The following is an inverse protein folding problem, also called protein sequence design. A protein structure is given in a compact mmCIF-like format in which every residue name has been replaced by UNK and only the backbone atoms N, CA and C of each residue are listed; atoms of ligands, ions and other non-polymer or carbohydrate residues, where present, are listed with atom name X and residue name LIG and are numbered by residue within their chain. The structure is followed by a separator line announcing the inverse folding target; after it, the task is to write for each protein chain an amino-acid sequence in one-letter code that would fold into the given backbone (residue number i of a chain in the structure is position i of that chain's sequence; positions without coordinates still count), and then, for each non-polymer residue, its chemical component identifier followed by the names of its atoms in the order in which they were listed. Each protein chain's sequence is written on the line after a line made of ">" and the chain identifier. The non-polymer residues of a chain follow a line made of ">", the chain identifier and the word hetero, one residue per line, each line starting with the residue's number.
data_IF_030171653096
#
_entry.id   IF_030171653096
#
_cell.length_a   1.000
_cell.length_b   1.000
_cell.length_c   1.000
_cell.angle_alpha   90.00
_cell.angle_beta   90.00
_cell.angle_gamma   90.00
#
_symmetry.space_group_name_H-M   'P 1'
#
loop_
_entity.id
_entity.type
_entity.pdbx_description
1 polymer ?
#
# COMPACT_ATOMS: atom_id res chain seq x y z
N UNK A 1 -46.78 -82.61 -28.35
CA UNK A 1 -46.75 -81.33 -26.95
C UNK A 1 -45.34 -80.77 -26.81
N UNK A 2 -44.38 -81.85 -27.04
CA UNK A 2 -42.94 -81.07 -27.08
C UNK A 2 -42.29 -79.97 -28.11
N UNK A 3 -42.99 -79.83 -29.01
CA UNK A 3 -42.75 -79.15 -29.79
C UNK A 3 -43.60 -77.48 -29.73
N UNK A 4 -44.78 -77.61 -28.94
CA UNK A 4 -45.42 -76.64 -28.52
C UNK A 4 -44.77 -75.95 -27.56
N UNK A 5 -44.39 -76.47 -26.82
CA UNK A 5 -43.74 -75.99 -25.38
C UNK A 5 -42.46 -75.48 -25.57
N UNK A 6 -41.43 -75.68 -26.78
CA UNK A 6 -40.30 -75.36 -27.07
C UNK A 6 -40.21 -74.14 -28.14
N UNK A 7 -41.33 -73.82 -28.64
CA UNK A 7 -42.25 -72.63 -29.59
C UNK A 7 -42.41 -71.14 -28.51
N UNK A 8 -42.97 -71.91 -27.02
CA UNK A 8 -43.61 -71.04 -26.11
C UNK A 8 -42.14 -70.32 -25.22
N UNK A 9 -41.12 -71.66 -24.81
CA UNK A 9 -40.03 -70.98 -24.00
C UNK A 9 -39.43 -69.77 -25.46
N UNK A 10 -39.21 -70.42 -26.30
CA UNK A 10 -37.84 -69.25 -27.24
C UNK A 10 -38.75 -67.85 -27.54
N UNK A 11 -40.32 -68.05 -27.50
CA UNK A 11 -41.06 -67.11 -27.86
C UNK A 11 -41.12 -65.97 -26.45
N UNK A 12 -41.20 -66.48 -25.31
CA UNK A 12 -40.93 -65.96 -23.74
C UNK A 12 -39.56 -65.43 -23.32
N UNK A 13 -39.08 -66.03 -24.22
CA UNK A 13 -37.31 -65.82 -23.36
C UNK A 13 -37.05 -64.46 -24.37
N UNK A 14 -37.46 -64.95 -25.77
CA UNK A 14 -37.15 -63.20 -26.95
C UNK A 14 -37.98 -62.08 -26.32
N UNK A 15 -38.67 -62.26 -25.66
CA UNK A 15 -39.58 -61.41 -25.69
C UNK A 15 -39.06 -60.21 -24.13
N UNK A 16 -38.38 -61.66 -23.22
CA UNK A 16 -38.08 -61.30 -22.19
C UNK A 16 -36.19 -60.43 -22.32
N UNK A 17 -36.04 -61.17 -23.43
CA UNK A 17 -34.74 -60.38 -23.56
C UNK A 17 -34.64 -59.29 -24.23
N UNK A 18 -35.57 -58.62 -24.76
CA UNK A 18 -35.92 -57.12 -25.76
C UNK A 18 -36.56 -56.41 -24.63
N UNK A 19 -37.45 -57.25 -23.69
CA UNK A 19 -37.72 -56.00 -22.30
C UNK A 19 -36.13 -55.49 -21.57
N UNK A 20 -35.53 -57.20 -21.38
CA UNK A 20 -34.41 -56.38 -20.01
C UNK A 20 -33.05 -55.86 -21.03
N UNK A 21 -33.37 -55.62 -22.76
CA UNK A 21 -32.06 -55.17 -23.15
C UNK A 21 -32.92 -53.28 -23.28
N UNK A 22 -34.04 -53.61 -23.40
CA UNK A 22 -34.72 -52.05 -23.32
C UNK A 22 -34.62 -51.56 -21.91
N UNK A 23 -34.84 -52.08 -20.86
CA UNK A 23 -34.94 -51.74 -19.35
C UNK A 23 -32.95 -51.34 -18.76
N UNK A 24 -32.17 -51.92 -19.49
CA UNK A 24 -30.96 -51.96 -19.22
C UNK A 24 -30.66 -50.36 -20.17
N UNK A 25 -30.73 -50.32 -21.80
CA UNK A 25 -30.56 -48.93 -22.18
C UNK A 25 -31.40 -47.30 -21.33
N UNK A 26 -32.12 -47.73 -21.03
CA UNK A 26 -33.05 -46.69 -20.31
C UNK A 26 -32.40 -46.66 -19.09
N UNK A 27 -31.77 -47.53 -18.69
CA UNK A 27 -31.26 -47.43 -16.99
C UNK A 27 -29.51 -47.04 -17.17
N UNK A 28 -28.69 -46.99 -18.61
CA UNK A 28 -28.50 -46.15 -18.79
C UNK A 28 -28.37 -44.61 -19.05
N UNK A 29 -29.61 -44.13 -19.81
CA UNK A 29 -30.05 -43.05 -20.22
C UNK A 29 -30.26 -42.20 -19.11
N UNK A 30 -30.93 -42.86 -17.89
CA UNK A 30 -31.32 -42.38 -16.78
C UNK A 30 -30.11 -41.88 -15.92
N UNK A 31 -29.02 -43.03 -16.19
CA UNK A 31 -27.67 -42.89 -15.27
C UNK A 31 -26.69 -41.61 -15.79
N UNK A 32 -26.84 -40.90 -17.31
CA UNK A 32 -26.07 -40.28 -18.27
C UNK A 32 -27.17 -38.73 -17.88
N UNK A 33 -28.24 -38.98 -17.53
CA UNK A 33 -29.10 -37.57 -17.20
C UNK A 33 -28.69 -37.32 -15.75
N UNK A 34 -28.35 -38.37 -14.80
CA UNK A 34 -27.90 -37.92 -13.20
C UNK A 34 -26.56 -37.34 -13.99
N UNK A 35 -25.58 -38.13 -14.46
CA UNK A 35 -24.21 -37.64 -14.42
C UNK A 35 -24.30 -36.38 -15.16
N UNK A 36 -24.86 -36.17 -16.03
CA UNK A 36 -25.31 -34.62 -17.02
C UNK A 36 -26.04 -33.67 -16.38
N UNK A 37 -26.49 -33.97 -15.19
CA UNK A 37 -27.16 -32.68 -14.14
C UNK A 37 -26.36 -31.65 -13.88
N UNK A 38 -25.25 -32.66 -13.05
CA UNK A 38 -23.79 -31.36 -12.93
C UNK A 38 -24.08 -30.09 -14.04
N UNK A 39 -24.42 -30.20 -14.91
CA UNK A 39 -23.79 -29.37 -15.83
C UNK A 39 -25.16 -28.18 -16.08
N UNK A 40 -26.66 -28.62 -15.37
CA UNK A 40 -27.08 -27.28 -15.62
C UNK A 40 -27.07 -26.02 -14.33
N UNK A 41 -26.34 -27.04 -13.18
CA UNK A 41 -25.13 -25.76 -12.07
C UNK A 41 -23.95 -25.34 -11.96
N UNK A 42 -23.42 -25.67 -13.91
CA UNK A 42 -22.21 -25.18 -13.83
C UNK A 42 -22.02 -24.16 -14.45
N UNK A 43 -21.52 -23.45 -13.63
CA UNK A 43 -21.10 -21.74 -14.17
C UNK A 43 -19.66 -21.51 -14.06
N UNK A 44 -19.32 -21.75 -15.63
CA UNK A 44 -18.03 -21.48 -16.50
C UNK A 44 -18.58 -20.26 -17.68
N UNK A 45 -16.97 -19.54 -17.91
CA UNK A 45 -16.98 -18.82 -18.94
C UNK A 45 -17.06 -19.64 -20.28
N UNK A 46 -18.18 -19.50 -20.89
CA UNK A 46 -18.28 -20.03 -22.37
C UNK A 46 -19.00 -21.54 -22.64
N UNK A 47 -19.16 -22.07 -21.63
CA UNK A 47 -20.46 -23.32 -21.74
C UNK A 47 -21.71 -23.08 -21.63
N UNK A 48 -22.22 -21.93 -21.74
CA UNK A 48 -23.63 -21.34 -22.05
C UNK A 48 -24.34 -22.28 -23.16
N UNK A 49 -23.98 -21.97 -24.37
CA UNK A 49 -24.00 -22.82 -25.69
C UNK A 49 -24.53 -24.20 -24.95
N UNK A 50 -23.47 -25.02 -24.48
CA UNK A 50 -23.40 -26.30 -24.27
C UNK A 50 -24.45 -26.57 -23.08
N UNK A 51 -24.68 -25.60 -22.67
CA UNK A 51 -25.81 -25.88 -20.77
C UNK A 51 -27.06 -25.95 -21.84
N UNK A 52 -27.29 -24.47 -22.45
CA UNK A 52 -28.70 -24.54 -23.46
C UNK A 52 -29.41 -25.53 -23.92
N UNK A 53 -27.91 -26.16 -24.64
CA UNK A 53 -27.92 -27.32 -24.98
C UNK A 53 -28.61 -28.67 -24.74
N UNK A 54 -28.13 -28.69 -23.58
CA UNK A 54 -28.32 -30.07 -22.77
C UNK A 54 -30.01 -29.65 -21.91
N UNK A 55 -29.71 -28.49 -21.89
CA UNK A 55 -31.27 -28.10 -21.09
C UNK A 55 -32.53 -28.14 -21.90
N UNK A 56 -32.45 -27.98 -23.35
CA UNK A 56 -33.38 -27.96 -24.63
C UNK A 56 -33.16 -29.48 -25.09
N UNK A 57 -32.83 -30.30 -24.57
CA UNK A 57 -32.78 -31.85 -25.09
C UNK A 57 -33.07 -32.59 -23.73
N UNK A 58 -32.80 -32.05 -22.19
CA UNK A 58 -33.71 -32.04 -20.89
C UNK A 58 -34.56 -32.32 -20.88
N UNK A 59 -35.34 -30.56 -21.46
CA UNK A 59 -36.75 -30.45 -21.69
C UNK A 59 -37.60 -31.14 -22.48
N UNK A 60 -36.93 -32.01 -23.82
CA UNK A 60 -37.80 -32.37 -24.57
C UNK A 60 -37.92 -33.46 -24.40
N UNK A 61 -36.81 -34.30 -23.82
CA UNK A 61 -36.93 -35.61 -22.91
C UNK A 61 -38.02 -35.52 -21.94
N UNK A 62 -38.47 -34.40 -21.39
CA UNK A 62 -39.54 -34.51 -19.84
C UNK A 62 -40.69 -34.23 -20.40
N UNK A 63 -40.68 -33.65 -21.96
CA UNK A 63 -41.69 -33.15 -22.62
C UNK A 63 -42.73 -34.53 -23.25
N UNK A 64 -41.64 -35.56 -23.51
CA UNK A 64 -42.23 -36.64 -23.88
C UNK A 64 -42.68 -37.88 -23.34
N UNK A 65 -43.34 -37.41 -22.43
CA UNK A 65 -43.96 -38.64 -21.78
C UNK A 65 -44.11 -39.89 -22.27
N UNK A 66 -42.69 -40.69 -21.98
CA UNK A 66 -42.56 -42.26 -22.33
C UNK A 66 -43.22 -42.83 -21.70
N UNK A 67 -44.41 -43.95 -22.36
CA UNK A 67 -44.62 -44.96 -22.01
C UNK A 67 -43.92 -45.97 -22.31
N UNK A 68 -43.05 -46.24 -21.61
CA UNK A 68 -42.01 -47.34 -21.82
C UNK A 68 -42.21 -48.81 -21.54
N UNK A 69 -43.51 -49.34 -21.39
CA UNK A 69 -44.14 -50.70 -21.33
C UNK A 69 -44.53 -50.83 -22.46
N UNK A 70 -45.21 -49.92 -23.91
CA UNK A 70 -46.15 -51.01 -24.65
C UNK A 70 -44.44 -51.36 -25.61
N UNK A 71 -44.77 -52.47 -25.82
CA UNK A 71 -44.16 -53.62 -26.60
C UNK A 71 -44.11 -53.59 -28.01
N UNK A 72 -44.63 -52.91 -28.53
CA UNK A 72 -45.41 -52.12 -29.86
C UNK A 72 -44.82 -51.62 -30.50
N UNK A 73 -44.33 -49.74 -29.79
CA UNK A 73 -43.72 -48.98 -30.77
C UNK A 73 -41.66 -49.41 -31.17
N UNK A 74 -41.41 -49.69 -32.48
CA UNK A 74 -40.47 -50.54 -33.02
C UNK A 74 -39.82 -49.02 -33.02
N UNK A 75 -40.37 -47.60 -32.78
CA UNK A 75 -39.54 -46.19 -33.11
C UNK A 75 -38.90 -46.06 -31.43
N UNK A 76 -39.25 -47.03 -30.48
CA UNK A 76 -38.79 -46.92 -29.40
C UNK A 76 -37.10 -47.02 -29.24
N UNK A 77 -36.99 -48.07 -30.06
CA UNK A 77 -35.23 -48.65 -29.87
C UNK A 77 -34.34 -47.43 -30.27
N UNK A 78 -35.22 -46.98 -32.10
CA UNK A 78 -34.57 -45.60 -32.51
C UNK A 78 -34.35 -44.43 -31.52
N UNK A 79 -35.71 -44.20 -31.08
CA UNK A 79 -35.64 -43.19 -30.12
C UNK A 79 -34.34 -43.21 -28.93
N UNK A 80 -34.13 -44.07 -28.39
CA UNK A 80 -33.33 -44.31 -27.14
C UNK A 80 -32.06 -44.74 -28.11
N UNK A 81 -31.63 -45.17 -29.32
CA UNK A 81 -30.60 -44.90 -29.73
C UNK A 81 -30.02 -43.28 -30.19
N UNK A 82 -30.98 -42.64 -30.68
CA UNK A 82 -31.19 -41.37 -30.77
C UNK A 82 -30.60 -40.27 -29.60
N UNK A 83 -30.88 -40.42 -28.76
CA UNK A 83 -30.77 -39.60 -27.23
C UNK A 83 -29.64 -40.32 -26.93
N UNK A 84 -28.82 -41.48 -27.05
CA UNK A 84 -27.46 -41.73 -26.68
C UNK A 84 -27.07 -41.25 -27.94
N UNK A 85 -26.90 -40.91 -29.04
CA UNK A 85 -25.84 -40.64 -29.67
C UNK A 85 -26.03 -38.85 -29.79
N UNK A 86 -26.85 -38.00 -29.04
CA UNK A 86 -27.38 -36.90 -28.57
C UNK A 86 -26.52 -36.32 -27.10
N UNK A 87 -26.40 -37.41 -26.39
CA UNK A 87 -25.56 -37.60 -25.42
C UNK A 87 -24.28 -37.83 -25.46
N UNK A 88 -23.35 -38.79 -26.59
CA UNK A 88 -22.12 -38.60 -27.56
C UNK A 88 -21.95 -37.38 -28.39
N UNK A 89 -22.84 -36.70 -28.58
CA UNK A 89 -22.32 -35.51 -29.05
C UNK A 89 -21.82 -34.43 -28.11
N UNK A 90 -23.09 -34.24 -27.29
CA UNK A 90 -22.70 -33.09 -26.08
C UNK A 90 -21.46 -33.48 -25.73
N UNK A 91 -21.18 -34.74 -24.85
CA UNK A 91 -19.85 -35.24 -24.43
C UNK A 91 -18.84 -34.91 -25.19
N UNK A 92 -18.76 -34.84 -26.36
CA UNK A 92 -17.60 -34.58 -27.83
C UNK A 92 -17.80 -33.17 -27.14
N UNK A 93 -18.37 -32.31 -27.53
CA UNK A 93 -18.59 -30.80 -27.54
C UNK A 93 -17.68 -30.48 -26.22
N UNK A 94 -18.03 -31.04 -25.02
CA UNK A 94 -17.51 -31.09 -23.91
C UNK A 94 -15.59 -31.18 -23.40
N UNK A 95 -15.48 -32.20 -24.45
CA UNK A 95 -14.07 -32.40 -24.60
C UNK A 95 -13.35 -31.66 -25.70
N UNK A 96 -14.16 -31.26 -26.41
CA UNK A 96 -13.37 -29.97 -27.56
C UNK A 96 -13.47 -28.72 -26.72
N UNK A 97 -14.64 -28.31 -26.44
CA UNK A 97 -14.70 -27.29 -25.11
C UNK A 97 -12.67 -27.25 -24.08
N UNK A 98 -12.95 -28.64 -23.55
CA UNK A 98 -12.07 -28.35 -22.61
C UNK A 98 -10.44 -27.91 -23.15
N UNK A 99 -10.07 -28.74 -24.40
CA UNK A 99 -9.26 -28.55 -25.38
C UNK A 99 -8.68 -27.39 -25.75
N UNK A 100 -9.84 -26.91 -26.31
CA UNK A 100 -9.79 -25.35 -26.50
C UNK A 100 -9.38 -24.33 -25.60
N UNK A 101 -10.12 -24.56 -24.65
CA UNK A 101 -9.63 -23.73 -22.79
C UNK A 101 -8.26 -24.22 -22.60
N UNK A 102 -7.67 -25.64 -22.75
CA UNK A 102 -6.45 -25.82 -22.25
C UNK A 102 -5.59 -24.80 -23.70
N UNK A 103 -5.75 -24.65 -25.17
CA UNK A 103 -4.92 -23.81 -25.87
C UNK A 103 -4.55 -22.40 -25.27
N UNK A 104 -5.64 -22.07 -24.36
CA UNK A 104 -5.56 -20.53 -24.17
C UNK A 104 -4.95 -20.53 -22.98
N UNK A 105 -3.88 -19.33 -23.23
CA UNK A 105 -2.99 -19.28 -21.90
C UNK A 105 -3.58 -18.33 -20.67
N UNK A 106 -3.74 -19.26 -19.92
CA UNK A 106 -4.47 -19.11 -18.79
C UNK A 106 -3.50 -19.00 -17.39
N UNK A 107 -3.77 -18.33 -16.18
CA UNK A 107 -2.72 -18.87 -15.26
C UNK A 107 -2.90 -20.08 -14.25
N UNK A 108 -1.97 -21.04 -13.64
CA UNK A 108 -2.28 -22.01 -13.59
C UNK A 108 -3.48 -22.23 -12.45
N UNK A 109 -4.18 -21.42 -11.54
CA UNK A 109 -4.63 -21.58 -10.39
C UNK A 109 -6.52 -21.67 -11.11
N UNK A 110 -6.39 -20.77 -12.46
CA UNK A 110 -7.88 -20.94 -13.25
C UNK A 110 -7.27 -22.25 -13.57
N UNK A 111 -6.42 -22.80 -14.24
CA UNK A 111 -6.67 -23.83 -15.07
C UNK A 111 -7.05 -24.55 -13.86
N UNK A 112 -6.49 -25.12 -12.56
CA UNK A 112 -7.45 -26.01 -11.80
C UNK A 112 -8.41 -26.02 -11.16
N UNK A 113 -8.53 -24.62 -10.63
CA UNK A 113 -10.56 -24.31 -10.06
C UNK A 113 -11.17 -25.03 -11.90
N UNK A 114 -10.63 -24.92 -13.15
CA UNK A 114 -11.75 -25.33 -14.14
C UNK A 114 -11.46 -26.93 -14.16
N UNK A 115 -10.25 -27.82 -14.07
CA UNK A 115 -10.31 -29.15 -13.91
C UNK A 115 -11.20 -29.38 -12.64
N UNK A 116 -11.03 -28.83 -11.30
CA UNK A 116 -11.97 -29.31 -10.28
C UNK A 116 -13.42 -29.26 -10.78
N UNK A 117 -13.95 -28.22 -11.45
CA UNK A 117 -14.96 -28.63 -11.72
C UNK A 117 -15.69 -29.72 -12.92
N UNK A 118 -14.31 -29.54 -13.91
CA UNK A 118 -14.87 -30.71 -14.94
C UNK A 118 -14.56 -32.10 -13.97
N UNK A 119 -14.11 -32.37 -12.93
CA UNK A 119 -14.12 -33.54 -12.03
C UNK A 119 -15.05 -33.92 -11.66
N UNK A 120 -16.01 -32.84 -11.60
CA UNK A 120 -17.47 -33.38 -11.07
C UNK A 120 -18.24 -33.77 -12.07
N UNK A 121 -18.13 -33.63 -13.41
CA UNK A 121 -18.54 -33.90 -14.52
C UNK A 121 -17.98 -35.69 -14.52
N UNK A 122 -18.38 -36.81 -13.86
CA UNK A 122 -18.40 -38.30 -14.39
C UNK A 122 -18.83 -38.77 -15.08
N UNK A 123 -19.37 -38.13 -16.20
CA UNK A 123 -19.97 -38.36 -17.52
C UNK A 123 -19.51 -38.60 -18.66
N UNK A 124 -17.88 -37.76 -18.97
CA UNK A 124 -17.01 -37.91 -20.20
C UNK A 124 -16.12 -38.98 -19.53
N UNK A 125 -15.11 -39.51 -20.03
CA UNK A 125 -14.21 -40.33 -19.60
C UNK A 125 -13.36 -39.22 -20.37
N UNK A 126 -13.04 -38.39 -19.74
CA UNK A 126 -12.10 -37.13 -20.03
C UNK A 126 -10.44 -37.71 -19.33
N UNK A 127 -9.84 -37.47 -20.49
CA UNK A 127 -8.22 -37.75 -19.94
C UNK A 127 -8.02 -36.50 -19.38
N UNK A 128 -8.30 -36.21 -17.48
CA UNK A 128 -7.94 -35.31 -16.50
C UNK A 128 -6.34 -35.53 -15.93
N UNK A 129 -6.05 -37.03 -16.52
CA UNK A 129 -4.42 -37.42 -16.17
C UNK A 129 -3.76 -36.67 -17.34
N UNK A 130 -4.13 -36.48 -18.77
CA UNK A 130 -3.03 -35.94 -19.40
C UNK A 130 -3.49 -34.38 -19.57
N UNK A 131 -4.38 -34.10 -19.22
CA UNK A 131 -4.27 -33.05 -18.57
C UNK A 131 -3.58 -32.14 -17.42
N UNK A 132 -3.95 -32.93 -16.33
CA UNK A 132 -2.66 -32.49 -15.26
C UNK A 132 -1.64 -32.48 -15.37
N UNK A 133 -1.22 -33.51 -15.88
CA UNK A 133 0.38 -33.60 -16.50
C UNK A 133 0.68 -32.41 -17.52
N UNK A 134 -0.08 -31.49 -18.06
CA UNK A 134 -0.37 -30.55 -18.81
C UNK A 134 -0.07 -29.54 -18.08
N UNK A 135 -0.86 -28.97 -17.15
CA UNK A 135 -0.43 -28.25 -16.08
C UNK A 135 0.58 -27.80 -14.97
N UNK A 136 1.18 -29.39 -14.90
CA UNK A 136 1.97 -29.67 -13.95
C UNK A 136 3.18 -28.71 -14.81
N UNK A 137 3.80 -29.13 -16.33
CA UNK A 137 4.40 -28.38 -17.28
C UNK A 137 4.23 -27.23 -17.17
N UNK A 138 2.97 -26.06 -17.29
CA UNK A 138 2.58 -25.07 -17.33
C UNK A 138 3.03 -24.37 -15.93
N UNK A 139 3.08 -24.97 -14.71
CA UNK A 139 3.40 -24.64 -13.20
C UNK A 139 4.65 -24.15 -13.08
N UNK A 140 5.43 -25.94 -13.87
CA UNK A 140 7.45 -25.79 -13.97
C UNK A 140 7.35 -24.27 -14.66
N UNK A 141 6.73 -23.78 -15.67
CA UNK A 141 6.81 -22.61 -16.57
C UNK A 141 7.08 -21.58 -15.50
N UNK A 142 6.00 -21.62 -15.12
CA UNK A 142 5.42 -20.55 -14.02
C UNK A 142 6.37 -20.56 -12.71
N UNK A 143 6.88 -21.25 -12.22
CA UNK A 143 7.70 -20.95 -11.19
C UNK A 143 8.67 -20.87 -11.34
N UNK A 144 9.37 -21.17 -13.22
CA UNK A 144 10.80 -20.13 -13.43
C UNK A 144 10.96 -19.20 -14.01
N UNK A 145 9.55 -18.52 -14.45
CA UNK A 145 8.56 -16.63 -14.18
C UNK A 145 9.28 -16.57 -13.32
N UNK A 146 8.24 -16.93 -12.02
CA UNK A 146 8.63 -16.28 -10.83
C UNK A 146 9.74 -16.64 -10.26
N UNK A 147 10.90 -17.24 -10.23
CA UNK A 147 12.56 -17.16 -9.88
C UNK A 147 13.34 -16.18 -10.69
N UNK A 148 13.12 -16.20 -11.96
CA UNK A 148 13.65 -15.27 -12.83
C UNK A 148 13.25 -13.78 -12.47
N UNK A 149 12.06 -13.41 -11.97
CA UNK A 149 11.70 -12.56 -11.50
C UNK A 149 12.20 -11.91 -10.08
N UNK A 150 12.25 -13.28 -9.04
CA UNK A 150 13.00 -13.02 -7.92
C UNK A 150 14.70 -12.31 -8.39
N UNK A 151 15.01 -13.17 -9.14
CA UNK A 151 16.27 -13.11 -9.16
C UNK A 151 16.56 -11.66 -9.96
N UNK A 152 15.74 -10.96 -10.57
CA UNK A 152 15.98 -9.69 -11.31
C UNK A 152 15.91 -8.69 -10.59
N UNK A 153 14.62 -8.73 -9.49
CA UNK A 153 14.15 -7.58 -8.38
C UNK A 153 14.53 -7.85 -7.22
N UNK A 154 15.37 -8.87 -6.97
CA UNK A 154 16.00 -9.11 -5.51
C UNK A 154 16.45 -7.82 -4.59
N UNK A 155 17.06 -7.35 -6.35
CA UNK A 155 17.88 -5.46 -4.21
C UNK A 155 16.78 -4.74 -4.91
N UNK A 156 15.86 -4.43 -5.18
CA UNK A 156 14.96 -3.60 -5.77
C UNK A 156 13.37 -4.15 -6.00
N UNK A 157 13.03 -4.60 -5.31
CA UNK A 157 11.69 -5.16 -5.19
C UNK A 157 10.69 -3.82 -5.64
N UNK A 158 9.13 -4.23 -6.75
CA UNK A 158 8.48 -2.99 -6.72
C UNK A 158 7.14 -3.34 -5.08
N UNK A 159 7.96 -1.86 -4.39
CA UNK A 159 7.08 -1.87 -3.17
C UNK A 159 5.73 -1.11 -3.28
N UNK A 160 4.61 -1.36 -2.71
CA UNK A 160 3.40 -0.72 -2.99
C UNK A 160 3.63 0.75 -2.52
N UNK A 161 2.90 2.07 -2.84
CA UNK A 161 3.01 3.64 -2.14
C UNK A 161 2.68 3.40 -1.19
N UNK A 162 3.53 4.15 0.07
CA UNK A 162 3.26 4.48 1.27
C UNK A 162 3.98 2.96 2.24
N UNK A 163 4.17 1.75 1.49
CA UNK A 163 5.10 1.04 2.31
C UNK A 163 6.55 1.29 2.21
N UNK A 164 7.09 1.11 3.75
CA UNK A 164 8.03 1.15 3.86
C UNK A 164 9.32 0.53 3.43
N UNK A 165 10.80 0.29 3.39
CA UNK A 165 11.66 -0.39 2.51
C UNK A 165 11.52 -1.72 3.02
N UNK A 166 11.81 -2.17 4.27
CA UNK A 166 11.76 -3.33 4.70
C UNK A 166 10.59 -4.31 4.40
N UNK A 167 9.87 -3.48 5.41
CA UNK A 167 8.48 -3.79 5.14
C UNK A 167 7.82 -4.49 3.83
N UNK A 168 7.97 -3.47 2.51
CA UNK A 168 8.14 -3.87 1.17
C UNK A 168 8.55 -4.99 0.68
N UNK A 169 9.97 -4.67 1.33
CA UNK A 169 10.92 -6.20 0.18
C UNK A 169 10.25 -7.75 0.87
N UNK A 170 10.16 -8.19 2.63
CA UNK A 170 9.25 -8.84 2.59
C UNK A 170 8.14 -9.17 2.81
N UNK A 171 6.96 -8.10 2.42
CA UNK A 171 5.93 -8.86 1.84
C UNK A 171 5.92 -9.05 0.37
N UNK A 172 6.72 -8.46 -0.71
CA UNK A 172 7.11 -8.75 -1.67
C UNK A 172 7.20 -10.50 -1.58
N UNK A 173 8.23 -10.92 -1.16
CA UNK A 173 8.61 -12.05 -1.12
C UNK A 173 7.68 -13.35 -0.56
N UNK A 174 6.75 -12.60 0.26
CA UNK A 174 5.54 -13.53 0.63
C UNK A 174 4.19 -13.48 -0.52
N UNK A 175 4.27 -12.53 -1.02
CA UNK A 175 2.90 -12.62 -1.71
C UNK A 175 3.55 -13.46 -2.42
N UNK A 176 5.35 -13.62 -3.29
CA UNK A 176 5.75 -14.41 -4.36
C UNK A 176 5.54 -16.06 -3.75
N UNK A 177 5.32 -16.02 -2.37
CA UNK A 177 5.86 -17.15 -1.86
C UNK A 177 3.92 -17.73 -2.20
N UNK A 178 3.37 -17.36 -1.81
CA UNK A 178 1.81 -16.95 -1.45
C UNK A 178 1.34 -17.61 -3.00
N UNK A 179 1.78 -16.49 -4.29
CA UNK A 179 1.59 -17.34 -5.55
C UNK A 179 2.00 -18.55 -6.16
N UNK A 180 3.26 -19.04 -5.73
CA UNK A 180 3.79 -20.37 -5.90
C UNK A 180 2.94 -21.81 -4.95
N UNK A 181 2.56 -21.30 -3.76
CA UNK A 181 2.01 -22.25 -2.87
C UNK A 181 0.59 -22.68 -2.93
N UNK A 182 -0.74 -21.60 -3.55
CA UNK A 182 -1.65 -21.85 -3.86
C UNK A 182 -1.75 -23.01 -4.49
N UNK A 183 -1.18 -22.52 -5.99
CA UNK A 183 -1.23 -23.89 -6.93
C UNK A 183 -0.97 -25.81 -6.23
N UNK A 184 0.69 -25.12 -5.70
CA UNK A 184 1.14 -26.67 -5.02
C UNK A 184 0.05 -27.52 -3.91
N UNK A 185 -0.39 -26.53 -2.98
CA UNK A 185 -1.20 -27.23 -2.43
C UNK A 185 -2.75 -28.09 -3.07
N UNK A 186 -3.24 -26.87 -4.16
CA UNK A 186 -4.25 -27.47 -4.85
C UNK A 186 -3.92 -28.99 -5.44
N UNK A 187 -2.70 -29.00 -6.15
CA UNK A 187 -2.32 -30.39 -6.58
C UNK A 187 -2.30 -31.52 -5.71
N UNK A 188 -2.03 -31.09 -4.33
CA UNK A 188 -1.74 -32.03 -3.23
C UNK A 188 -2.69 -32.58 -3.02
N UNK A 189 -4.18 -32.21 -2.81
CA UNK A 189 -5.03 -32.62 -2.32
C UNK A 189 -6.11 -32.93 -3.44
N UNK A 190 -5.62 -32.84 -4.70
CA UNK A 190 -6.68 -33.65 -5.87
C UNK A 190 -6.00 -34.61 -6.33
N UNK A 191 -4.71 -34.13 -6.96
CA UNK A 191 -4.25 -35.07 -7.40
C UNK A 191 -2.37 -35.57 -7.34
N UNK A 192 -2.50 -35.75 -5.70
CA UNK A 192 -1.53 -36.97 -5.72
C UNK A 192 -0.79 -37.67 -6.75
N UNK A 193 -1.16 -38.69 -7.44
CA UNK A 193 -0.08 -39.18 -8.44
C UNK A 193 0.08 -38.58 -9.23
N UNK A 194 -0.22 -37.52 -10.37
CA UNK A 194 0.54 -36.41 -11.36
C UNK A 194 1.70 -36.11 -10.64
N UNK A 195 1.59 -35.90 -9.21
CA UNK A 195 2.87 -35.46 -8.47
C UNK A 195 4.01 -36.11 -7.94
N UNK A 196 3.72 -37.77 -7.97
CA UNK A 196 4.69 -38.74 -7.72
C UNK A 196 5.31 -38.98 -9.23
N UNK A 197 4.54 -38.75 -10.38
CA UNK A 197 5.44 -38.37 -11.71
C UNK A 197 6.81 -37.89 -11.80
N UNK A 198 7.69 -38.52 -12.79
CA UNK A 198 8.73 -37.46 -13.34
C UNK A 198 8.95 -36.10 -13.41
N UNK A 199 8.04 -35.55 -13.84
CA UNK A 199 8.17 -34.46 -14.23
C UNK A 199 6.92 -33.59 -12.65
N UNK A 200 6.32 -34.30 -11.93
CA UNK A 200 5.99 -33.91 -10.81
C UNK A 200 6.93 -33.77 -9.97
N UNK A 201 7.68 -34.34 -9.60
CA UNK A 201 8.99 -34.44 -8.97
C UNK A 201 10.00 -33.36 -8.75
N UNK A 202 10.27 -33.42 -10.24
CA UNK A 202 10.88 -31.96 -10.37
C UNK A 202 10.55 -30.62 -10.17
N UNK A 203 9.28 -30.70 -10.34
CA UNK A 203 8.20 -29.33 -10.53
C UNK A 203 8.56 -29.07 -8.27
N UNK A 204 8.15 -30.46 -7.82
CA UNK A 204 8.54 -30.50 -6.26
C UNK A 204 9.39 -30.05 -5.73
N UNK A 205 10.42 -30.65 -6.30
CA UNK A 205 11.92 -30.20 -6.06
C UNK A 205 12.16 -28.41 -6.10
N UNK A 206 11.99 -27.89 -7.50
CA UNK A 206 12.25 -26.51 -7.85
C UNK A 206 11.67 -25.37 -6.64
N UNK A 207 10.32 -26.01 -6.61
CA UNK A 207 9.18 -25.25 -5.75
C UNK A 207 9.89 -25.25 -4.34
N UNK A 208 10.27 -26.39 -3.56
CA UNK A 208 11.29 -26.29 -2.39
C UNK A 208 12.49 -25.54 -1.86
N UNK A 209 13.14 -25.20 -3.43
CA UNK A 209 14.03 -24.44 -3.71
C UNK A 209 13.88 -23.29 -3.93
N UNK A 210 13.12 -22.61 -4.55
CA UNK A 210 12.46 -21.23 -4.47
C UNK A 210 11.71 -20.86 -2.84
N UNK A 211 10.77 -21.94 -2.61
CA UNK A 211 10.54 -21.54 -1.32
C UNK A 211 11.09 -21.55 0.00
N UNK A 212 12.20 -22.04 -0.09
CA UNK A 212 13.53 -22.07 0.66
C UNK A 212 13.77 -20.57 0.44
N UNK A 213 14.49 -20.47 -0.66
CA UNK A 213 15.06 -19.16 -1.07
C UNK A 213 14.07 -17.75 -0.69
N UNK A 214 12.72 -17.91 -0.81
CA UNK A 214 11.89 -16.62 -0.09
C UNK A 214 11.58 -16.91 1.34
N UNK A 215 11.50 -17.81 1.64
CA UNK A 215 11.58 -17.67 3.21
C UNK A 215 12.95 -17.54 4.14
N UNK A 216 14.02 -17.63 3.28
CA UNK A 216 15.58 -17.44 3.84
C UNK A 216 15.70 -15.92 3.43
N UNK A 217 15.35 -15.09 2.35
CA UNK A 217 15.14 -13.73 2.24
C UNK A 217 14.27 -12.97 3.04
N UNK A 218 13.05 -13.34 3.46
CA UNK A 218 12.11 -13.29 4.37
C UNK A 218 12.81 -13.05 5.93
N UNK A 219 13.43 -14.20 6.07
CA UNK A 219 14.21 -14.16 7.79
C UNK A 219 14.96 -13.37 7.85
N UNK A 220 16.17 -13.45 6.50
CA UNK A 220 16.92 -12.45 6.29
C UNK A 220 16.72 -10.88 6.85
N UNK A 221 15.52 -10.17 6.22
CA UNK A 221 15.11 -8.92 6.54
C UNK A 221 14.40 -8.79 7.49
N UNK A 222 14.07 -9.62 8.13
CA UNK A 222 13.15 -9.35 9.38
C UNK A 222 14.74 -9.56 10.61
N UNK A 223 15.82 -10.24 10.68
CA UNK A 223 16.60 -10.45 11.22
C UNK A 223 17.30 -9.57 11.61
N UNK A 224 17.75 -8.57 10.51
CA UNK A 224 18.22 -7.65 10.13
C UNK A 224 17.29 -6.40 10.29
N UNK A 225 16.19 -6.01 10.29
CA UNK A 225 15.54 -5.37 11.55
C UNK A 225 15.54 -5.33 12.67
N UNK A 226 15.39 -6.50 13.32
CA UNK A 226 15.44 -6.64 14.72
C UNK A 226 16.87 -6.30 15.33
N UNK A 227 18.10 -6.64 14.60
CA UNK A 227 19.17 -6.01 15.01
C UNK A 227 18.96 -4.14 14.85
N UNK A 228 18.83 -3.50 13.76
CA UNK A 228 18.54 -2.34 13.78
C UNK A 228 17.62 -1.67 14.65
N UNK A 229 16.45 -2.11 14.89
CA UNK A 229 15.23 -1.70 16.21
C UNK A 229 16.42 -1.66 17.62
N UNK A 230 17.34 -2.30 17.84
CA UNK A 230 17.99 -3.12 18.78
C UNK A 230 19.08 -1.69 19.36
N UNK A 231 19.78 -1.38 17.87
CA UNK A 231 20.29 -0.11 17.44
C UNK A 231 19.70 1.37 18.22
N UNK A 232 18.31 1.38 17.96
CA UNK A 232 18.02 2.41 17.87
C UNK A 232 18.04 3.39 19.31
N UNK A 233 18.25 1.85 20.63
CA UNK A 233 18.39 2.50 21.79
C UNK A 233 19.48 3.57 22.19
N UNK A 234 20.88 3.57 21.35
CA UNK A 234 21.83 4.23 21.25
C UNK A 234 21.46 5.92 20.52
N UNK A 235 20.55 5.69 19.54
CA UNK A 235 20.31 6.82 18.91
C UNK A 235 19.20 7.80 19.70
N UNK A 236 18.40 7.16 20.47
CA UNK A 236 17.20 8.15 21.40
C UNK A 236 18.22 8.34 23.08
N UNK A 237 19.35 7.99 23.27
CA UNK A 237 20.13 7.95 24.34
C UNK A 237 21.02 9.19 23.60
N UNK A 238 21.21 10.03 22.92
CA UNK A 238 21.80 11.25 22.13
C UNK A 238 20.98 12.65 22.49
N UNK A 239 21.53 13.49 22.39
CA UNK A 239 21.24 15.03 23.21
C UNK A 239 20.59 15.43 21.80
N UNK A 240 19.63 15.85 22.36
CA UNK A 240 17.95 16.24 21.54
C UNK A 240 18.59 17.40 20.13
N UNK A 241 19.43 18.24 20.80
CA UNK A 241 19.92 19.62 19.56
C UNK A 241 21.89 19.19 19.48
N UNK A 242 21.84 19.26 18.42
CA UNK A 242 23.45 19.54 17.76
C UNK A 242 23.61 20.87 17.52
N UNK A 243 24.82 21.73 17.82
CA UNK A 243 25.63 22.70 17.11
C UNK A 243 26.15 22.83 15.79
N UNK A 244 26.19 23.31 14.91
CA UNK A 244 27.22 23.08 13.72
C UNK A 244 28.16 23.83 14.11
N UNK A 245 29.39 23.47 14.05
CA UNK A 245 30.73 24.15 14.14
C UNK A 245 31.26 25.31 13.79
N UNK A 246 30.56 25.14 12.15
CA UNK A 246 30.86 25.96 11.30
C UNK A 246 29.86 26.99 10.85
N UNK A 247 28.81 26.81 11.09
CA UNK A 247 27.70 27.73 11.03
C UNK A 247 26.79 28.37 12.16
N UNK A 248 27.42 27.80 13.53
CA UNK A 248 26.42 28.42 14.63
C UNK A 248 25.24 27.61 15.11
N UNK A 249 24.80 27.28 14.23
CA UNK A 249 22.81 26.66 13.84
C UNK A 249 22.84 25.42 14.42
N UNK A 250 21.52 25.70 15.15
CA UNK A 250 20.76 24.15 15.88
C UNK A 250 20.38 23.52 15.56
N UNK A 251 20.53 22.27 15.25
CA UNK A 251 19.89 21.46 14.37
C UNK A 251 19.27 20.31 15.71
N UNK A 252 17.59 20.00 15.24
CA UNK A 252 17.23 18.89 16.22
C UNK A 252 18.03 17.31 15.66
N UNK A 253 18.29 16.97 16.74
CA UNK A 253 19.42 15.65 16.51
C UNK A 253 18.39 14.49 16.44
N UNK A 254 17.51 14.44 15.52
CA UNK A 254 16.99 12.99 15.46
C UNK A 254 16.34 12.71 13.94
N UNK A 255 16.81 11.38 14.03
CA UNK A 255 17.12 10.31 12.86
C UNK A 255 15.64 9.91 12.01
N UNK A 256 14.90 10.56 11.02
CA UNK A 256 13.24 10.32 10.54
C UNK A 256 13.57 8.55 10.52
N UNK A 257 14.42 7.99 10.17
CA UNK A 257 14.64 6.29 10.04
C UNK A 257 14.01 5.77 11.10
N UNK A 258 14.29 6.54 12.18
CA UNK A 258 13.18 6.18 13.34
C UNK A 258 12.03 5.94 13.58
N UNK A 259 11.07 6.87 12.92
CA UNK A 259 9.70 6.98 12.40
C UNK A 259 9.42 6.19 11.53
N UNK A 260 10.68 5.77 10.55
CA UNK A 260 10.25 4.38 9.61
C UNK A 260 10.21 3.22 10.11
N UNK A 261 11.57 3.11 10.81
CA UNK A 261 10.90 1.53 11.70
C UNK A 261 10.24 1.38 12.82
N UNK A 262 9.58 2.53 12.74
CA UNK A 262 8.37 2.15 13.87
C UNK A 262 7.22 2.11 13.25
N UNK A 263 6.70 2.48 11.78
CA UNK A 263 6.08 2.34 10.98
C UNK A 263 6.38 0.86 9.96
N UNK A 264 7.41 0.43 9.92
CA UNK A 264 7.91 -0.75 9.83
C UNK A 264 7.46 -2.23 11.05
N UNK A 265 7.75 -1.30 12.13
CA UNK A 265 7.09 -2.20 13.47
C UNK A 265 5.47 -2.63 13.16
N UNK A 266 4.27 -1.82 12.62
CA UNK A 266 3.52 -1.73 12.24
C UNK A 266 2.79 -2.82 11.44
N UNK A 267 3.67 -2.86 10.11
CA UNK A 267 3.53 -3.77 9.33
C UNK A 267 4.10 -5.21 8.99
N UNK A 268 5.29 -5.07 10.40
CA UNK A 268 5.91 -6.49 10.37
C UNK A 268 4.63 -6.89 11.68
N UNK A 269 3.97 -6.40 12.37
CA UNK A 269 2.81 -7.14 13.52
C UNK A 269 1.88 -7.35 12.36
N UNK A 270 1.74 -6.47 11.32
CA UNK A 270 -0.01 -7.41 10.61
C UNK A 270 0.64 -8.47 9.71
N UNK A 271 2.03 -8.74 8.92
CA UNK A 271 2.33 -10.22 8.40
C UNK A 271 2.41 -11.15 9.84
N UNK A 272 2.38 -10.97 10.82
CA UNK A 272 2.23 -12.36 11.98
C UNK A 272 3.20 -12.58 13.05
N UNK A 273 4.76 -11.84 12.28
CA UNK A 273 5.94 -11.54 12.92
C UNK A 273 5.79 -10.98 15.04
N UNK A 274 6.39 -11.75 15.53
CA UNK A 274 6.43 -11.50 17.26
C UNK A 274 7.63 -9.94 16.69
N UNK A 275 7.06 -8.84 17.42
CA UNK A 275 7.96 -7.48 17.61
C UNK A 275 8.47 -7.44 19.08
N UNK A 276 10.43 -7.10 18.67
CA UNK A 276 11.25 -6.65 19.85
C UNK A 276 10.12 -6.34 20.69
N UNK A 277 10.53 -6.27 22.65
CA UNK A 277 9.85 -5.61 23.39
C UNK A 277 10.18 -4.18 23.01
N UNK A 278 11.35 -4.03 22.19
CA UNK A 278 11.51 -2.16 21.85
C UNK A 278 11.15 -1.89 21.16
N UNK A 279 10.79 -1.97 20.06
CA UNK A 279 10.01 -1.82 18.77
C UNK A 279 8.72 -1.51 19.40
N UNK A 280 8.09 -2.41 20.32
CA UNK A 280 6.24 -2.24 21.07
C UNK A 280 6.71 -0.97 22.04
N UNK A 281 7.51 -0.67 22.65
CA UNK A 281 7.92 0.92 23.23
C UNK A 281 7.46 1.84 22.65
N UNK A 282 8.21 1.59 21.38
CA UNK A 282 8.26 3.39 20.48
C UNK A 282 6.95 3.03 18.95
N UNK A 283 6.47 1.70 19.40
CA UNK A 283 5.20 1.94 19.01
C UNK A 283 4.26 3.23 19.64
N UNK A 284 4.32 2.80 20.87
CA UNK A 284 3.51 3.64 21.91
C UNK A 284 3.92 4.90 22.22
N UNK A 285 5.25 5.07 22.09
CA UNK A 285 5.59 6.60 22.05
C UNK A 285 5.63 7.33 20.87
N UNK A 286 5.50 6.99 19.72
CA UNK A 286 5.84 7.17 18.36
C UNK A 286 4.93 8.62 17.86
N UNK A 287 3.35 8.91 18.84
CA UNK A 287 3.13 9.92 18.74
C UNK A 287 3.90 10.94 19.61
N UNK A 288 4.34 10.79 20.40
CA UNK A 288 5.14 11.79 22.02
C UNK A 288 6.29 11.87 21.33
N UNK A 289 6.99 11.80 20.23
CA UNK A 289 8.49 11.59 19.75
C UNK A 289 8.17 12.20 18.56
N UNK A 290 7.09 12.40 17.74
CA UNK A 290 6.74 13.00 16.77
C UNK A 290 6.69 14.62 17.03
N UNK A 291 5.59 14.55 17.75
CA UNK A 291 5.27 15.87 18.75
C UNK A 291 6.57 17.07 19.22
N UNK A 292 6.87 16.07 20.06
CA UNK A 292 8.68 16.51 20.67
C UNK A 292 8.99 16.98 19.53
N UNK A 293 9.58 16.59 18.39
CA UNK A 293 10.43 16.84 17.46
C UNK A 293 9.99 18.30 16.32
N UNK A 294 8.56 18.46 16.51
CA UNK A 294 7.99 18.95 15.38
C UNK A 294 8.15 20.65 16.68
N UNK A 295 7.77 20.61 18.04
CA UNK A 295 8.03 21.84 18.46
C UNK A 295 9.20 21.81 18.66
N UNK A 296 10.16 21.06 18.73
CA UNK A 296 12.04 21.50 18.64
C UNK A 296 12.44 22.29 17.90
N UNK A 297 12.00 22.09 16.18
CA UNK A 297 12.23 22.14 15.06
C UNK A 297 11.53 23.27 15.57
N UNK A 298 10.16 23.72 15.52
CA UNK A 298 9.52 25.41 15.81
C UNK A 298 10.33 25.93 16.26
N UNK A 299 10.83 25.70 17.67
CA UNK A 299 11.11 26.70 18.40
C UNK A 299 12.49 27.05 17.93
N UNK A 300 13.55 26.16 17.34
CA UNK A 300 14.44 26.61 16.84
C UNK A 300 14.39 27.25 15.21
N UNK A 301 13.79 27.43 14.51
CA UNK A 301 13.07 27.89 13.82
C UNK A 301 12.90 29.54 13.63
N UNK A 302 12.12 29.22 15.00
CA UNK A 302 11.47 30.84 15.43
C UNK A 302 12.70 31.68 16.57
N UNK A 303 13.73 30.55 16.58
CA UNK A 303 14.85 30.85 17.14
C UNK A 303 16.18 32.09 16.44
N UNK A 304 16.00 31.07 15.19
CA UNK A 304 16.45 32.16 13.74
C UNK A 304 15.65 32.98 13.34
N UNK A 305 14.55 32.86 13.09
CA UNK A 305 13.56 34.06 12.52
C UNK A 305 13.83 35.36 13.44
N UNK A 306 13.47 35.22 14.90
CA UNK A 306 13.96 36.35 15.66
C UNK A 306 14.96 36.94 15.56
N UNK A 307 16.27 36.09 15.73
CA UNK A 307 17.84 36.73 15.39
C UNK A 307 17.96 37.42 13.99
N UNK A 308 17.29 36.76 12.67
CA UNK A 308 16.93 37.28 11.91
C UNK A 308 16.41 39.17 11.74
N UNK A 309 15.71 38.58 12.46
CA UNK A 309 14.74 40.03 12.53
C UNK A 309 15.01 41.49 13.63
N UNK A 310 16.31 41.44 14.05
CA UNK A 310 17.03 42.26 14.64
C UNK A 310 17.53 42.62 13.61
N UNK A 311 17.90 44.58 14.01
CA UNK A 311 18.12 45.47 13.22
C UNK A 311 19.93 45.54 13.25
N UNK A 312 20.34 45.26 12.39
CA UNK A 312 22.10 45.50 12.24
C UNK A 312 23.00 46.49 13.45
N UNK A 313 22.27 47.47 13.82
CA UNK A 313 22.52 48.34 14.52
C UNK A 313 22.90 48.27 15.82
N UNK A 314 21.80 47.26 16.03
CA UNK A 314 21.31 47.15 18.07
C UNK A 314 21.84 45.54 18.06
N UNK A 315 22.76 44.95 17.08
CA UNK A 315 23.33 43.10 17.03
C UNK A 315 24.21 43.28 18.58
N UNK A 316 25.19 44.17 18.78
CA UNK A 316 26.10 44.66 19.63
C UNK A 316 25.19 44.20 21.42
N UNK A 317 23.85 44.96 21.42
CA UNK A 317 23.83 45.15 22.54
C UNK A 317 22.74 43.60 23.06
N UNK A 318 22.22 43.02 22.04
CA UNK A 318 21.37 41.76 21.96
C UNK A 318 22.17 40.53 22.53
N UNK A 319 23.69 40.67 21.92
CA UNK A 319 24.37 39.64 22.43
C UNK A 319 24.29 38.79 23.72
N UNK A 320 24.03 39.71 24.96
CA UNK A 320 23.77 38.99 26.54
C UNK A 320 22.61 38.36 26.43
N UNK A 321 21.53 38.65 25.87
CA UNK A 321 20.40 38.23 25.31
C UNK A 321 20.64 36.79 25.04
N UNK A 322 21.54 36.95 23.80
CA UNK A 322 21.97 35.82 22.92
C UNK A 322 21.97 34.59 23.64
N UNK A 323 23.07 35.42 24.54
CA UNK A 323 24.00 34.53 25.81
C UNK A 323 22.98 33.61 26.74
N UNK A 324 22.27 34.33 27.21
CA UNK A 324 21.14 33.93 28.03
C UNK A 324 20.50 32.59 27.51
N UNK A 325 20.08 32.70 26.14
CA UNK A 325 18.95 31.82 25.34
C UNK A 325 20.22 30.48 24.73
N UNK A 326 21.39 30.47 24.69
CA UNK A 326 22.27 29.56 24.53
C UNK A 326 22.18 28.76 25.75
N UNK A 327 22.07 29.72 26.25
CA UNK A 327 22.44 28.75 28.20
C UNK A 327 21.07 28.19 28.63
N UNK A 328 20.62 28.43 27.46
CA UNK A 328 18.60 27.85 27.91
C UNK A 328 18.86 27.06 27.15
N UNK A 329 19.65 26.58 26.04
CA UNK A 329 19.43 25.78 24.93
C UNK A 329 20.71 24.48 25.59
N UNK A 330 21.72 24.70 25.97
CA UNK A 330 22.78 23.95 26.32
C UNK A 330 22.19 22.78 27.62
N UNK A 331 21.23 22.87 27.87
CA UNK A 331 20.31 21.81 28.83
C UNK A 331 20.15 20.74 28.12
N UNK A 332 19.81 21.24 26.36
CA UNK A 332 19.14 20.52 25.40
C UNK A 332 20.34 19.44 24.53
N UNK A 333 21.52 20.05 24.88
CA UNK A 333 22.95 19.95 24.22
C UNK A 333 23.70 18.89 24.76
N UNK A 334 23.62 18.74 26.24
CA UNK A 334 24.33 18.38 26.91
C UNK A 334 23.88 17.02 28.19
N UNK A 335 22.59 17.81 28.52
CA UNK A 335 21.75 17.11 29.43
C UNK A 335 20.65 16.39 29.09
N UNK A 336 19.77 16.42 28.14
CA UNK A 336 18.56 15.78 28.03
C UNK A 336 18.92 14.88 26.59
N UNK A 337 18.16 13.73 27.09
CA UNK A 337 18.01 12.92 25.60
C UNK A 337 16.19 12.90 25.67
N UNK A 338 15.87 12.11 24.29
CA UNK A 338 15.26 11.89 23.92
C UNK A 338 14.02 11.03 24.86
N UNK A 339 14.23 10.29 25.87
CA UNK A 339 13.84 9.64 26.61
C UNK A 339 13.51 10.14 28.54
N UNK A 340 13.69 11.53 28.17
CA UNK A 340 13.68 12.26 29.46
C UNK A 340 12.01 12.69 29.46
N UNK A 341 12.01 12.93 30.40
CA UNK A 341 10.65 14.16 31.24
C UNK A 341 10.53 15.62 31.05
N UNK A 342 12.06 15.80 31.59
CA UNK A 342 12.00 16.98 31.93
C UNK A 342 12.04 17.87 30.17
N UNK A 343 12.10 17.25 29.01
CA UNK A 343 11.73 17.89 27.83
C UNK A 343 10.73 18.99 27.74
N UNK A 344 9.32 18.87 28.50
CA UNK A 344 8.86 19.93 28.50
C UNK A 344 8.35 20.91 29.78
N UNK A 345 9.79 20.99 30.07
CA UNK A 345 9.98 21.86 30.91
C UNK A 345 11.18 22.96 30.22
N UNK A 346 12.07 22.48 29.74
CA UNK A 346 13.22 22.67 28.93
C UNK A 346 12.28 23.41 27.67
N UNK A 347 11.61 23.24 27.24
CA UNK A 347 10.94 23.50 25.52
C UNK A 347 10.03 24.86 26.78
N UNK A 348 9.52 24.46 27.61
CA UNK A 348 8.68 25.97 28.62
C UNK A 348 9.68 26.83 28.43
N UNK A 349 10.78 26.34 29.04
CA UNK A 349 11.81 27.57 29.61
C UNK A 349 12.50 28.24 28.43
N UNK A 350 12.59 27.76 27.16
CA UNK A 350 13.25 27.94 25.84
C UNK A 350 12.01 29.10 25.76
N UNK A 351 10.65 28.59 25.46
CA UNK A 351 9.93 29.41 24.60
C UNK A 351 9.94 30.53 25.93
N UNK A 352 9.73 30.41 27.15
CA UNK A 352 9.53 31.77 27.60
C UNK A 352 10.46 32.93 27.51
N UNK A 353 11.35 32.13 27.40
CA UNK A 353 13.25 33.42 27.15
C UNK A 353 12.87 34.05 25.62
N UNK A 354 12.52 32.93 24.51
CA UNK A 354 12.12 33.20 23.49
C UNK A 354 10.87 34.75 23.22
N UNK A 355 9.82 34.49 23.92
CA UNK A 355 9.02 35.20 23.88
C UNK A 355 9.52 36.86 24.38
N UNK A 356 9.93 36.43 25.66
CA UNK A 356 10.73 37.51 26.12
C UNK A 356 11.57 38.56 25.06
N UNK A 357 12.55 37.87 24.77
CA UNK A 357 13.66 38.17 23.75
C UNK A 357 12.48 38.84 22.55
N UNK A 358 11.33 38.30 21.69
CA UNK A 358 10.61 38.77 20.82
C UNK A 358 10.23 40.44 21.06
N UNK A 359 9.25 40.57 22.58
CA UNK A 359 8.79 41.78 22.89
C UNK A 359 10.06 42.36 23.53
N UNK A 360 11.30 42.17 23.53
CA UNK A 360 12.10 43.15 23.45
C UNK A 360 12.69 43.22 22.45
N UNK A 361 12.68 43.39 21.43
CA UNK A 361 13.30 43.16 19.94
C UNK A 361 12.00 44.30 19.38
N UNK A 362 10.78 43.88 19.16
CA UNK A 362 9.60 44.62 18.83
C UNK A 362 9.65 45.89 19.66
N UNK A 363 9.88 46.08 20.92
CA UNK A 363 9.89 47.39 21.99
C UNK A 363 11.02 48.38 21.30
N UNK A 364 12.25 47.51 20.72
CA UNK A 364 13.42 48.21 19.98
C UNK A 364 13.56 48.79 19.09
N UNK A 365 12.69 47.69 18.66
CA UNK A 365 12.52 48.07 17.01
C UNK A 365 11.39 49.68 16.47
N UNK A 366 10.55 49.47 17.64
CA UNK A 366 9.14 50.62 17.44
C UNK A 366 9.64 51.52 17.78
N UNK A 367 11.12 51.90 18.80
CA UNK A 367 11.38 52.97 18.99
C UNK A 367 12.03 53.43 18.47
N UNK A 368 13.19 52.28 17.80
CA UNK A 368 14.42 52.83 16.88
C UNK A 368 13.53 53.59 15.43
N UNK A 369 12.31 53.03 15.02
CA UNK A 369 11.39 53.39 13.35
C UNK A 369 10.84 54.06 14.05
N UNK A 370 10.14 54.17 14.62
CA UNK A 370 9.11 55.28 14.84
C UNK A 370 9.40 56.49 15.88
N UNK A 371 9.89 56.43 16.33
CA UNK A 371 10.72 57.62 17.64
C UNK A 371 12.32 58.07 17.16
N UNK A 372 13.45 57.11 16.47
CA UNK A 372 14.22 57.61 16.07
C UNK A 372 14.53 57.88 14.65
N UNK A 373 13.86 57.18 13.72
CA UNK A 373 14.18 57.56 11.95
C UNK A 373 13.09 58.52 11.51
N UNK A 374 11.57 58.15 12.08
CA UNK A 374 10.11 59.20 11.71
C UNK A 374 10.83 60.26 12.18
N UNK A 375 11.61 60.39 13.35
CA UNK A 375 11.74 61.98 13.65
C UNK A 375 12.86 62.68 12.73
N UNK A 376 14.10 61.77 12.52
CA UNK A 376 15.10 62.10 11.55
C UNK A 376 14.44 62.30 9.91
N UNK A 377 13.54 61.52 10.08
CA UNK A 377 13.10 61.96 8.48
C UNK A 377 11.87 62.79 8.24
N UNK A 378 11.20 62.86 9.57
CA UNK A 378 10.47 64.92 9.34
C UNK A 378 11.80 65.67 9.60
N UNK A 379 12.65 65.56 10.26
CA UNK A 379 13.62 66.58 10.61
C UNK A 379 14.17 66.77 8.86
N UNK A 380 14.36 65.96 8.14
CA UNK A 380 15.49 65.59 6.86
C UNK A 380 14.05 66.74 5.99
N UNK A 381 13.05 66.01 6.18
CA UNK A 381 11.99 66.80 5.36
C UNK A 381 11.58 68.20 5.67
N UNK A 382 11.83 68.76 7.06
CA UNK A 382 11.46 70.11 6.97
C UNK A 382 12.07 71.18 5.95
N UNK A 383 11.38 71.82 5.79
CA UNK A 383 11.76 72.51 4.38
C UNK A 383 12.64 74.48 4.93
N UNK A 384 13.63 74.05 4.87
CA UNK A 384 14.50 75.57 5.49
C UNK A 384 14.18 76.86 4.78
N UNK A 385 13.35 76.57 3.54
CA UNK A 385 13.18 77.64 2.59
C UNK A 385 12.26 77.32 1.63
N UNK A 386 11.20 78.17 1.53
CA UNK A 386 10.38 78.09 0.58
C UNK A 386 10.35 79.03 -0.66
N UNK A 387 10.48 77.85 -2.04
CA UNK A 387 11.04 79.09 -3.06
C UNK A 387 9.28 79.13 -3.67
N UNK A 388 8.76 80.41 -3.68
CA UNK A 388 7.35 80.45 -4.28
C UNK A 388 7.43 80.18 -5.60
N UNK A 389 6.33 79.16 -6.02
CA UNK A 389 6.22 78.74 -7.40
C UNK A 389 5.42 79.16 -8.48
N UNK A 390 4.64 80.31 -8.66
CA UNK A 390 3.66 80.94 -8.93
C UNK A 390 3.80 82.29 -9.11
N UNK A 391 4.22 83.36 -7.82
CA UNK A 391 4.26 85.27 -7.68
C UNK A 391 5.76 85.71 -7.76
N UNK A 392 5.96 86.18 -8.86
CA UNK A 392 7.18 87.60 -8.61
C UNK A 392 7.27 88.25 -7.32
N UNK A 393 7.94 87.71 -6.27
CA UNK A 393 8.05 88.21 -5.14
C UNK A 393 9.19 89.05 -5.50
N UNK A 394 8.74 90.36 -4.44
CA UNK A 394 10.15 91.60 -4.35
C UNK A 394 11.63 90.86 -3.51
N UNK A 395 12.49 91.26 -3.65
CA UNK A 395 13.84 90.77 -2.98
C UNK A 395 13.59 91.02 -1.01
N UNK A 396 13.10 91.88 -1.03
CA UNK A 396 12.34 92.32 0.67
C UNK A 396 11.46 91.15 0.83
N UNK A 397 10.09 91.52 -0.08
CA UNK A 397 9.05 90.24 0.83
C UNK A 397 9.57 88.71 0.62
N UNK A 398 10.72 88.46 0.03
CA UNK A 398 11.26 86.84 -0.09
C UNK A 398 12.22 86.76 1.24
N UNK A 399 12.84 87.83 1.47
CA UNK A 399 13.85 88.12 2.93
C UNK A 399 12.88 87.87 3.70
N UNK A 400 11.41 88.66 4.05
CA UNK A 400 10.73 88.49 4.81
C UNK A 400 10.37 86.82 5.18
N UNK A 401 9.43 86.10 3.86
CA UNK A 401 8.85 84.93 3.62
C UNK A 401 9.78 83.98 4.20
N UNK A 402 11.53 83.98 3.83
CA UNK A 402 12.76 82.78 4.22
C UNK A 402 12.60 83.19 5.91
N UNK A 403 12.76 84.13 6.26
CA UNK A 403 12.73 84.39 7.55
C UNK A 403 11.56 84.03 8.67
N UNK A 404 10.66 84.11 7.78
CA UNK A 404 9.01 83.04 9.08
C UNK A 404 9.42 82.21 8.42
N UNK A 405 9.80 81.74 7.45
CA UNK A 405 9.50 79.81 7.26
C UNK A 405 11.07 78.98 8.16
N UNK A 406 12.16 80.30 8.04
CA UNK A 406 13.24 79.78 9.04
C UNK A 406 12.90 79.35 10.03
N UNK A 407 12.01 80.34 11.04
CA UNK A 407 11.80 80.85 12.40
C UNK A 407 11.20 79.79 12.59
N UNK A 408 10.50 79.27 11.91
CA UNK A 408 9.10 77.97 12.15
C UNK A 408 9.73 76.95 11.71
N UNK A 409 10.45 76.64 11.45
CA UNK A 409 10.96 75.10 10.72
C UNK A 409 12.10 75.19 12.22
N UNK A 410 12.90 76.46 12.65
CA UNK A 410 13.61 76.06 13.65
C UNK A 410 12.78 76.01 14.97
N UNK A 411 11.69 76.53 15.15
CA UNK A 411 10.92 76.07 16.48
C UNK A 411 10.18 74.81 16.17
N UNK A 412 9.90 74.29 14.86
CA UNK A 412 9.74 72.52 14.93
C UNK A 412 11.08 71.79 15.21
N UNK A 413 11.80 72.06 14.81
CA UNK A 413 13.18 71.22 14.89
C UNK A 413 13.58 71.23 16.26
N UNK A 414 13.41 72.65 16.98
CA UNK A 414 13.84 72.73 18.44
C UNK A 414 13.02 71.54 19.36
N UNK A 415 11.64 71.43 18.70
CA UNK A 415 10.42 70.82 19.59
C UNK A 415 10.86 68.75 19.12
N UNK A 416 11.22 68.42 17.83
CA UNK A 416 11.45 67.64 17.34
C UNK A 416 13.04 67.24 18.35
N UNK A 417 14.03 67.70 18.20
CA UNK A 417 15.10 67.53 19.15
C UNK A 417 14.72 67.35 20.85
N UNK A 418 13.67 68.36 20.98
CA UNK A 418 13.63 67.97 22.72
C UNK A 418 12.36 66.28 22.89
N UNK A 419 12.07 66.13 21.71
CA UNK A 419 11.15 64.87 21.55
C UNK A 419 12.39 63.79 21.47
N UNK A 420 13.64 63.41 21.07
CA UNK A 420 14.61 63.03 21.01
C UNK A 420 15.28 63.00 22.18
N UNK A 421 15.37 64.25 22.94
CA UNK A 421 16.45 64.20 24.13
C UNK A 421 15.01 63.62 25.80
N UNK A 422 14.48 63.88 25.27
CA UNK A 422 13.54 63.02 26.66
C UNK A 422 13.01 61.78 26.34
N UNK A 423 13.26 61.03 25.30
CA UNK A 423 13.54 59.11 25.47
C UNK A 423 14.64 58.83 26.53
N UNK A 424 15.84 59.80 26.76
CA UNK A 424 16.67 59.18 27.73
C UNK A 424 16.06 59.44 29.22
N UNK A 425 15.16 59.47 29.67
CA UNK A 425 14.33 59.30 31.06
C UNK A 425 13.19 58.33 30.68
#
# INVERSE_FOLDING_TARGET
>A
MKFFILSSENYIFGKFDVYTSRLKKILIILENIDNFNVLLDFKAEGIDPIVVRYKTFYDNLHKRNFDGADQIKRDFDRDLDEYKSQFDTIAQQLRDFLDAWFKQPAPVERQLRILEKFEQIKCCQLDLSAKYELVIKNYANELEMVRQLYEKQKNDPPIARNMTSIAGKMFWARHLYKQIEIPMERFKEKCPDVLWGHEGQKCVKNFNRIAEALVQFELIYYHHWCQTIENVHSSLSSSLIVRDPDTERYYVNFDLAILELVHEARYISSLGFNIPSVASRLLIQEIMLKQRHNILQEILNAIEETWASVPNVLLPLFQPFRDKLCQALNAGIYQLNWNSTSIDDFVKKVSSELESLKLLIKRTSDILNCRVEDVFEEMAETNLCDLPDDDQVTLDQFIQITETTVAYAAENLSMLVSFLIFCDK
#
